data_IF_150266045209
#
_entry.id   IF_150266045209
#
_cell.length_a   1.000
_cell.length_b   1.000
_cell.length_c   1.000
_cell.angle_alpha   90.00
_cell.angle_beta   90.00
_cell.angle_gamma   90.00
#
_symmetry.space_group_name_H-M   'P 1'
#
loop_
_entity.id
_entity.type
_entity.pdbx_description
1 polymer ?
#
# COMPACT_ATOMS: atom_id res chain seq x y z
N UNK A 1 10.39 -4.68 1.30
CA UNK A 1 9.82 -6.20 1.11
C UNK A 1 9.63 -6.09 2.52
N UNK A 2 10.31 -6.24 4.15
CA UNK A 2 9.48 -6.38 5.58
C UNK A 2 8.34 -6.06 5.28
N UNK A 3 8.33 -4.81 5.12
CA UNK A 3 7.24 -3.92 5.31
C UNK A 3 5.98 -4.15 4.50
N UNK A 4 6.35 -4.39 3.31
CA UNK A 4 5.10 -4.75 2.84
C UNK A 4 4.04 -5.43 3.37
N UNK A 5 4.00 -6.27 3.67
CA UNK A 5 3.06 -7.21 4.14
C UNK A 5 1.76 -6.62 5.09
N UNK A 6 2.43 -6.04 6.03
CA UNK A 6 1.56 -4.18 6.99
C UNK A 6 1.35 -3.48 6.18
N UNK A 7 2.22 -3.06 5.19
CA UNK A 7 1.11 -1.20 4.65
C UNK A 7 0.45 -2.20 3.56
N UNK A 8 0.47 -3.20 2.83
CA UNK A 8 -0.71 -4.07 1.81
C UNK A 8 -2.08 -4.14 2.72
N UNK A 9 -1.68 -4.65 3.98
CA UNK A 9 -3.19 -4.97 4.82
C UNK A 9 -4.04 -3.64 5.43
N UNK A 10 -3.28 -2.77 5.62
CA UNK A 10 -3.40 -1.31 6.36
C UNK A 10 -3.94 -0.33 4.54
N UNK A 11 -3.85 -0.77 3.84
CA UNK A 11 -4.17 0.28 2.65
C UNK A 11 -5.40 -0.64 1.94
N UNK A 12 -5.15 -1.64 1.82
CA UNK A 12 -6.79 -2.79 1.90
C UNK A 12 -7.66 -2.49 2.76
N UNK A 13 -7.24 -2.01 3.67
CA UNK A 13 -8.60 -1.29 4.85
C UNK A 13 -9.54 -0.13 4.67
N UNK A 14 -8.52 0.40 4.33
CA UNK A 14 -9.18 1.77 3.66
C UNK A 14 -9.21 2.32 2.15
N UNK A 15 -9.03 1.10 1.54
CA UNK A 15 -9.46 1.23 0.03
C UNK A 15 -10.86 0.79 -0.14
N UNK A 16 -11.40 0.30 0.82
CA UNK A 16 -13.26 -0.33 0.78
C UNK A 16 -13.60 0.68 0.30
N UNK A 17 -14.64 -0.09 -1.33
CA UNK A 17 -15.30 0.61 -1.94
C UNK A 17 -14.82 1.25 -2.69
N UNK A 18 -13.56 0.98 -3.69
CA UNK A 18 -12.94 1.73 -4.58
C UNK A 18 -12.74 0.43 -5.62
N UNK A 19 -12.61 0.58 -6.41
CA UNK A 19 -12.34 -0.37 -7.91
C UNK A 19 -10.54 -0.89 -7.64
N UNK A 20 -10.49 -1.71 -8.02
CA UNK A 20 -8.93 -2.59 -8.28
C UNK A 20 -8.04 -1.81 -8.42
N UNK A 21 -8.50 -1.35 -9.96
CA UNK A 21 -7.77 -0.36 -10.88
C UNK A 21 -7.93 0.65 -9.98
N UNK A 22 -8.83 1.62 -9.64
CA UNK A 22 -8.19 2.94 -9.09
C UNK A 22 -7.13 2.93 -7.83
N UNK A 23 -7.47 1.33 -6.66
CA UNK A 23 -6.52 0.73 -6.06
C UNK A 23 -5.04 0.49 -6.41
N UNK A 24 -4.76 0.07 -7.50
CA UNK A 24 -3.54 -0.17 -8.23
C UNK A 24 -2.96 1.19 -8.89
N UNK A 25 -3.34 1.72 -9.19
CA UNK A 25 -3.12 3.26 -9.94
C UNK A 25 -2.46 4.06 -8.56
N UNK A 26 -3.63 4.08 -8.11
CA UNK A 26 -2.87 4.86 -6.37
C UNK A 26 -2.03 4.65 -5.47
N UNK A 27 -1.38 3.68 -5.59
CA UNK A 27 -0.34 2.67 -4.74
C UNK A 27 0.69 2.81 -5.37
N UNK A 28 0.72 3.14 -6.82
CA UNK A 28 1.73 2.97 -7.79
C UNK A 28 2.13 4.40 -8.04
N UNK A 29 0.95 5.07 -8.29
CA UNK A 29 1.75 6.22 -8.90
C UNK A 29 1.98 7.48 -8.28
N UNK A 30 0.86 7.52 -6.63
CA UNK A 30 0.74 8.62 -5.97
C UNK A 30 2.28 8.43 -4.73
N UNK A 31 2.89 7.54 -4.65
CA UNK A 31 4.32 7.59 -3.80
C UNK A 31 5.13 7.92 -4.48
N UNK A 32 5.38 7.31 -5.92
CA UNK A 32 6.07 7.08 -6.39
C UNK A 32 6.64 8.48 -7.13
N UNK A 33 5.05 9.19 -7.66
CA UNK A 33 5.71 10.70 -8.18
C UNK A 33 5.93 11.83 -6.75
N UNK A 34 5.70 10.92 -5.66
CA UNK A 34 6.41 11.83 -4.71
C UNK A 34 7.82 11.81 -4.03
N UNK A 35 8.04 10.59 -4.40
CA UNK A 35 9.20 10.00 -4.47
C UNK A 35 9.98 10.81 -5.09
N UNK A 36 10.04 10.71 -6.87
CA UNK A 36 10.77 11.57 -7.52
C UNK A 36 10.69 12.75 -6.95
N UNK A 37 9.80 13.30 -6.75
CA UNK A 37 9.50 15.14 -6.37
C UNK A 37 10.66 15.34 -5.27
N UNK A 38 10.41 14.09 -3.90
CA UNK A 38 11.35 13.86 -3.32
C UNK A 38 12.91 14.25 -3.73
N UNK A 39 13.63 13.45 -4.56
CA UNK A 39 14.66 13.46 -5.05
C UNK A 39 15.07 14.34 -5.75
N UNK A 40 14.50 14.88 -6.68
CA UNK A 40 14.48 15.58 -7.71
C UNK A 40 14.58 17.42 -6.33
N UNK A 41 13.86 17.25 -5.95
CA UNK A 41 14.31 18.61 -5.09
C UNK A 41 15.35 18.40 -3.82
N UNK A 42 15.52 17.46 -2.79
CA UNK A 42 16.51 17.07 -1.84
C UNK A 42 17.58 16.59 -2.82
N UNK A 43 17.37 15.80 -3.61
CA UNK A 43 18.88 15.31 -3.83
C UNK A 43 19.53 16.45 -4.71
N UNK A 44 18.99 17.34 -5.80
CA UNK A 44 19.62 18.06 -6.56
C UNK A 44 19.60 19.27 -5.44
N UNK A 45 19.29 19.73 -4.21
CA UNK A 45 19.99 20.82 -3.67
C UNK A 45 21.23 19.72 -2.95
N UNK A 46 21.25 18.97 -2.59
CA UNK A 46 22.58 17.83 -2.04
C UNK A 46 23.28 18.28 -3.04
N UNK A 47 23.21 17.87 -3.66
CA UNK A 47 24.03 17.87 -5.18
C UNK A 47 24.84 19.17 -5.63
N UNK A 48 24.06 20.30 -6.05
CA UNK A 48 24.15 21.68 -5.75
C UNK A 48 25.02 22.10 -4.58
N UNK A 49 24.72 21.99 -3.18
CA UNK A 49 25.55 22.40 -2.40
C UNK A 49 26.97 21.25 -2.32
N UNK A 50 27.19 20.62 -2.67
CA UNK A 50 27.93 19.63 -2.87
C UNK A 50 29.63 20.01 -3.64
N UNK A 51 28.83 20.55 -4.76
CA UNK A 51 29.57 21.26 -6.12
C UNK A 51 30.19 22.63 -6.08
N UNK A 52 28.85 23.10 -5.29
CA UNK A 52 29.04 25.07 -5.21
C UNK A 52 29.14 25.55 -4.23
N UNK A 53 28.56 24.69 -3.18
CA UNK A 53 28.63 24.97 -1.05
C UNK A 53 29.71 24.41 -0.54
N UNK A 54 29.43 24.40 0.59
CA UNK A 54 30.21 23.98 1.26
C UNK A 54 31.11 22.57 1.23
N UNK A 55 30.60 21.79 0.48
CA UNK A 55 30.82 20.28 0.19
C UNK A 55 31.07 19.21 1.02
N UNK A 56 30.19 19.61 2.88
CA UNK A 56 30.62 19.33 3.65
C UNK A 56 30.21 17.93 4.03
N UNK A 57 29.15 17.24 2.88
CA UNK A 57 28.31 16.54 2.91
C UNK A 57 28.99 14.94 3.02
N UNK A 58 29.86 15.05 2.06
CA UNK A 58 31.13 14.08 2.34
C UNK A 58 32.14 14.65 3.29
N UNK A 59 32.21 13.20 4.26
CA UNK A 59 33.54 13.55 5.52
C UNK A 59 34.63 13.53 4.90
N UNK A 60 35.92 13.85 5.32
CA UNK A 60 37.51 13.83 5.08
C UNK A 60 37.52 12.49 4.30
N UNK A 61 37.02 11.33 4.84
CA UNK A 61 37.14 9.72 4.68
C UNK A 61 36.20 9.33 3.16
N UNK A 62 35.75 10.14 2.70
CA UNK A 62 34.77 9.54 1.78
C UNK A 62 33.56 8.98 1.73
N UNK A 63 33.47 9.04 2.64
CA UNK A 63 32.31 8.55 3.44
C UNK A 63 31.44 8.94 3.80
N UNK A 64 29.87 9.04 3.53
CA UNK A 64 28.55 9.63 3.65
C UNK A 64 28.05 9.29 5.21
N UNK A 65 27.71 10.06 5.99
CA UNK A 65 26.98 9.88 7.39
C UNK A 65 25.27 9.95 7.06
N UNK A 66 25.33 8.93 6.10
CA UNK A 66 23.45 8.94 5.34
C UNK A 66 22.58 8.97 6.60
N UNK A 67 22.76 9.00 8.01
CA UNK A 67 21.77 9.60 8.93
C UNK A 67 21.44 10.80 9.32
N UNK A 68 22.75 11.79 8.85
CA UNK A 68 23.15 12.98 9.15
C UNK A 68 22.55 14.04 8.09
N UNK A 69 22.80 13.27 7.05
CA UNK A 69 23.02 14.30 5.68
C UNK A 69 21.53 15.29 5.50
N UNK A 70 20.35 14.52 5.71
CA UNK A 70 19.56 15.30 5.90
C UNK A 70 19.05 16.34 6.61
N UNK A 71 19.64 16.48 7.76
CA UNK A 71 19.80 17.30 8.95
C UNK A 71 20.84 18.25 8.15
N UNK A 72 22.11 17.68 7.77
CA UNK A 72 23.15 18.36 7.43
C UNK A 72 22.62 19.94 6.23
N UNK A 73 21.75 19.35 5.07
CA UNK A 73 21.29 19.71 4.13
C UNK A 73 20.59 20.54 4.76
N UNK A 74 19.40 20.36 5.56
CA UNK A 74 18.70 21.26 6.32
C UNK A 74 18.81 22.50 6.81
N UNK A 75 19.86 22.41 7.75
CA UNK A 75 20.71 23.25 8.33
C UNK A 75 21.59 24.06 7.49
N UNK A 76 21.95 23.54 6.04
CA UNK A 76 23.00 24.70 5.23
C UNK A 76 22.18 25.83 4.66
N UNK A 77 20.68 25.44 4.92
CA UNK A 77 19.35 26.08 4.32
C UNK A 77 19.17 28.29 4.83
N UNK A 78 18.38 28.50 4.40
CA UNK A 78 17.90 29.89 5.06
C UNK A 78 17.03 29.57 5.91
N UNK A 79 17.01 29.86 7.02
CA UNK A 79 16.23 29.48 8.47
C UNK A 79 16.35 27.79 9.01
N UNK A 80 17.40 26.87 8.68
CA UNK A 80 18.24 25.93 8.76
C UNK A 80 17.62 25.30 10.26
N UNK A 81 17.89 25.99 11.39
CA UNK A 81 17.14 25.32 12.61
C UNK A 81 15.77 25.38 12.44
N UNK A 82 15.03 26.08 12.09
CA UNK A 82 13.47 25.68 11.84
C UNK A 82 13.22 24.63 10.95
N UNK A 83 14.01 24.68 10.26
CA UNK A 83 13.77 23.34 9.20
C UNK A 83 14.16 22.07 10.14
N UNK A 84 15.52 22.30 10.51
CA UNK A 84 15.85 20.98 11.18
C UNK A 84 14.75 20.40 12.19
N UNK A 85 14.28 21.51 12.90
CA UNK A 85 13.50 21.41 14.22
C UNK A 85 12.13 20.61 13.85
N UNK A 86 11.71 21.14 12.54
CA UNK A 86 10.43 20.98 11.72
C UNK A 86 10.33 19.42 11.43
N UNK A 87 11.86 19.31 10.84
CA UNK A 87 12.24 17.69 10.17
C UNK A 87 12.26 16.60 11.23
N UNK A 88 12.40 17.13 12.54
CA UNK A 88 12.71 16.04 13.36
C UNK A 88 11.09 15.60 14.11
N UNK A 89 10.24 17.29 14.46
CA UNK A 89 8.81 16.60 15.03
C UNK A 89 7.83 15.98 13.55
N UNK A 90 8.12 16.10 12.68
CA UNK A 90 7.71 15.20 11.22
C UNK A 90 8.21 13.85 11.29
N UNK A 91 9.48 13.34 11.88
CA UNK A 91 9.69 12.15 11.58
C UNK A 91 9.53 11.57 13.07
N UNK A 92 9.14 12.22 14.19
CA UNK A 92 8.42 11.89 14.70
C UNK A 92 7.10 11.69 15.15
N UNK A 93 6.22 12.13 14.43
CA UNK A 93 5.23 12.26 14.10
C UNK A 93 4.45 11.06 13.12
N UNK A 94 5.71 11.03 12.07
CA UNK A 94 5.54 9.81 11.01
C UNK A 94 5.80 8.43 11.87
N UNK A 95 7.11 8.22 12.82
CA UNK A 95 6.78 6.72 13.36
C UNK A 95 6.13 6.48 14.30
N UNK A 96 5.39 7.66 15.30
CA UNK A 96 4.32 6.91 16.06
C UNK A 96 3.11 6.42 15.17
N UNK A 97 2.32 6.51 13.94
CA UNK A 97 1.80 6.46 12.52
C UNK A 97 2.09 5.24 12.66
N UNK A 98 3.26 5.22 12.40
CA UNK A 98 3.81 3.94 11.58
C UNK A 98 3.96 3.09 12.49
N UNK A 99 4.32 2.96 13.77
CA UNK A 99 4.31 2.11 14.84
C UNK A 99 2.86 1.39 15.37
N UNK A 100 1.81 2.57 15.57
CA UNK A 100 0.42 2.29 15.64
C UNK A 100 -0.02 1.41 14.81
N UNK A 101 0.23 1.94 13.69
CA UNK A 101 -0.19 0.92 12.37
C UNK A 101 0.48 -0.51 12.26
N UNK A 102 1.65 -0.43 12.21
CA UNK A 102 1.98 -1.69 12.80
C UNK A 102 1.61 -2.57 13.76
N UNK A 103 1.45 -1.92 15.05
CA UNK A 103 0.61 -3.21 15.93
C UNK A 103 -0.25 -3.24 16.04
N UNK A 104 -1.21 -2.52 14.77
CA UNK A 104 -2.63 -3.00 14.55
C UNK A 104 -2.71 -3.95 13.77
N UNK A 105 -1.48 -4.27 12.35
CA UNK A 105 -2.19 -5.05 11.62
C UNK A 105 -1.38 -6.41 12.52
N UNK A 106 0.10 -6.19 13.33
CA UNK A 106 0.35 -7.90 13.98
C UNK A 106 -0.50 -8.09 15.03
N UNK A 107 -1.82 -6.87 15.80
CA UNK A 107 -2.93 -7.49 16.43
C UNK A 107 -4.22 -8.58 15.43
N UNK A 108 -3.88 -8.02 14.16
CA UNK A 108 -5.12 -8.31 13.13
C UNK A 108 -4.39 -9.86 12.69
N UNK A 109 -3.44 -10.28 12.69
CA UNK A 109 -2.68 -11.65 12.09
C UNK A 109 -3.13 -12.49 13.30
N UNK A 110 -2.27 -12.04 14.83
CA UNK A 110 -2.46 -12.77 15.65
C UNK A 110 -3.84 -12.96 16.11
N UNK A 111 -4.81 -12.65 16.14
CA UNK A 111 -6.08 -12.78 15.92
C UNK A 111 -6.79 -13.79 14.83
N UNK A 112 -6.00 -13.94 14.14
CA UNK A 112 -6.95 -15.01 13.17
C UNK A 112 -7.56 -13.70 11.79
N UNK A 113 -7.28 -12.67 11.71
CA UNK A 113 -7.71 -11.75 10.84
C UNK A 113 -8.71 -11.07 11.30
N UNK A 114 -9.24 -10.48 12.80
CA UNK A 114 -9.99 -10.08 13.01
C UNK A 114 -9.39 -8.15 12.88
N UNK A 115 -10.62 -7.38 12.10
CA UNK A 115 -10.37 -6.16 11.47
C UNK A 115 -10.22 -4.97 12.83
N UNK A 116 -10.69 -5.07 14.11
CA UNK A 116 -10.26 -4.35 15.19
C UNK A 116 -10.09 -4.85 16.56
N UNK A 117 -8.73 -5.49 16.50
CA UNK A 117 -8.20 -6.29 17.75
C UNK A 117 -8.69 -5.40 18.76
N UNK A 118 -8.46 -6.26 19.99
CA UNK A 118 -8.79 -5.69 20.88
C UNK A 118 -7.29 -5.16 21.59
N UNK A 119 -7.67 -3.90 22.30
CA UNK A 119 -6.65 -2.85 22.50
C UNK A 119 -5.43 -3.30 23.08
N UNK A 120 -5.56 -3.69 24.17
CA UNK A 120 -4.43 -4.56 24.88
C UNK A 120 -3.51 -5.90 23.82
N UNK A 121 -4.16 -6.08 23.23
CA UNK A 121 -3.13 -7.04 21.83
C UNK A 121 -1.93 -5.94 20.90
N UNK A 122 -2.83 -4.67 20.56
CA UNK A 122 -2.11 -4.18 20.17
C UNK A 122 -0.91 -3.14 21.36
N UNK A 123 -1.30 -2.79 22.17
CA UNK A 123 -0.21 -2.50 23.26
C UNK A 123 0.70 -3.37 23.29
N UNK A 124 0.41 -4.78 23.46
CA UNK A 124 1.55 -5.77 23.75
C UNK A 124 2.31 -5.75 22.88
N UNK A 125 1.71 -5.74 21.35
CA UNK A 125 2.76 -6.22 19.97
C UNK A 125 3.61 -4.64 20.16
N UNK A 126 2.96 -3.57 20.23
CA UNK A 126 3.91 -2.46 20.10
C UNK A 126 4.82 -2.42 21.40
N UNK A 127 4.62 -3.13 22.59
CA UNK A 127 5.64 -2.90 23.80
C UNK A 127 6.73 -3.90 23.27
N UNK A 128 6.46 -5.27 22.72
CA UNK A 128 7.49 -6.26 22.55
C UNK A 128 8.24 -5.60 21.39
N UNK A 129 7.32 -5.19 19.86
CA UNK A 129 8.85 -4.28 18.80
C UNK A 129 9.64 -3.27 19.47
N UNK A 130 8.79 -2.14 20.59
CA UNK A 130 9.75 -1.65 20.81
C UNK A 130 11.33 -2.10 22.05
N UNK A 131 10.49 -3.47 22.31
CA UNK A 131 11.67 -3.63 23.15
C UNK A 131 12.62 -4.70 22.20
N UNK A 132 12.29 -5.08 21.69
CA UNK A 132 13.32 -5.77 20.10
C UNK A 132 13.39 -4.76 19.27
N UNK A 133 13.40 -3.47 19.38
CA UNK A 133 14.16 -2.33 18.58
C UNK A 133 15.29 -2.23 19.55
N UNK A 134 14.95 -1.27 20.76
CA UNK A 134 16.02 -1.53 22.02
C UNK A 134 16.98 -2.03 22.13
N UNK A 135 16.44 -3.22 22.11
CA UNK A 135 17.71 -4.76 22.07
C UNK A 135 18.94 -4.60 21.28
N UNK A 136 18.29 -4.72 20.15
CA UNK A 136 18.87 -4.41 18.17
C UNK A 136 19.96 -3.25 18.54
N UNK A 137 19.47 -2.00 19.21
CA UNK A 137 19.99 -0.86 18.81
C UNK A 137 21.43 -1.11 20.09
N UNK A 138 21.07 -1.34 21.37
CA UNK A 138 22.29 -2.16 22.49
C UNK A 138 23.29 -2.71 21.88
N UNK A 139 22.90 -3.76 21.34
CA UNK A 139 23.34 -5.47 20.88
C UNK A 139 24.38 -4.35 19.72
N UNK A 140 24.30 -3.78 18.56
CA UNK A 140 24.74 -3.00 17.45
C UNK A 140 24.42 -2.20 16.37
N UNK A 141 23.74 -1.34 17.05
CA UNK A 141 22.85 0.16 16.70
C UNK A 141 22.39 -0.08 15.56
N UNK A 142 22.21 1.20 14.67
CA UNK A 142 21.30 1.38 13.61
C UNK A 142 21.64 -0.16 12.51
N UNK A 143 23.04 -0.49 12.84
CA UNK A 143 23.51 -1.44 11.59
C UNK A 143 22.76 -2.93 11.97
N UNK A 144 22.83 -3.14 13.23
CA UNK A 144 22.03 -4.41 13.83
C UNK A 144 20.45 -3.95 13.65
N UNK A 145 19.65 -3.07 13.58
CA UNK A 145 18.22 -3.05 12.98
C UNK A 145 18.18 -3.11 11.70
N UNK A 146 19.35 -2.30 10.58
CA UNK A 146 19.03 -2.48 9.49
C UNK A 146 19.09 -3.95 9.18
N UNK A 147 20.31 -4.59 9.67
CA UNK A 147 20.40 -6.42 9.41
C UNK A 147 19.39 -7.74 9.60
N UNK A 148 19.07 -6.86 11.06
CA UNK A 148 18.01 -7.73 10.96
C UNK A 148 16.63 -7.59 10.44
N UNK A 149 16.27 -6.62 9.70
CA UNK A 149 15.02 -6.07 8.68
C UNK A 149 15.47 -6.42 7.37
N UNK A 150 16.69 -6.51 6.28
CA UNK A 150 17.14 -7.27 5.32
C UNK A 150 17.07 -8.83 5.85
N UNK A 151 17.37 -9.32 6.70
CA UNK A 151 17.38 -10.99 6.84
C UNK A 151 16.31 -11.21 7.08
N UNK A 152 14.83 -10.66 7.49
CA UNK A 152 13.37 -11.25 7.96
C UNK A 152 12.82 -10.60 6.31
N UNK A 153 13.45 -9.48 5.63
CA UNK A 153 12.62 -9.34 4.34
C UNK A 153 13.29 -10.81 3.16
N UNK A 154 13.71 -11.71 3.55
CA UNK A 154 14.13 -12.34 2.38
C UNK A 154 13.32 -13.58 2.13
N UNK A 155 12.92 -14.45 3.66
CA UNK A 155 11.62 -15.42 3.87
C UNK A 155 9.95 -14.61 3.23
N UNK A 156 10.42 -13.40 3.97
CA UNK A 156 9.19 -12.48 3.29
C UNK A 156 8.55 -12.36 1.58
N UNK A 157 9.45 -12.03 1.27
CA UNK A 157 9.70 -12.06 -0.15
C UNK A 157 9.04 -13.17 -1.06
N UNK A 158 9.20 -14.45 -0.44
CA UNK A 158 8.74 -15.91 -1.15
C UNK A 158 7.03 -15.19 -0.81
N UNK A 159 6.72 -14.94 0.35
CA UNK A 159 5.43 -15.27 0.86
C UNK A 159 4.65 -14.07 0.09
N UNK A 160 5.72 -13.37 -0.23
CA UNK A 160 4.84 -11.93 -1.18
C UNK A 160 4.31 -12.29 -2.65
N UNK A 161 5.69 -13.28 -3.52
CA UNK A 161 5.48 -13.67 -4.50
C UNK A 161 4.47 -14.57 -4.27
N UNK A 162 4.39 -15.58 -3.64
CA UNK A 162 3.20 -16.29 -3.77
C UNK A 162 1.42 -16.18 -3.38
N UNK A 163 1.63 -14.83 -2.61
CA UNK A 163 0.41 -14.05 -2.79
C UNK A 163 0.02 -13.12 -3.57
N UNK A 164 1.00 -12.78 -4.23
CA UNK A 164 0.74 -12.27 -5.51
C UNK A 164 0.00 -13.35 -6.49
N UNK A 165 0.74 -14.67 -6.84
CA UNK A 165 0.53 -15.93 -7.60
C UNK A 165 -1.20 -15.89 -7.56
N UNK A 166 -1.35 -15.75 -5.49
CA UNK A 166 -2.74 -16.41 -5.36
C UNK A 166 -3.54 -15.39 -5.42
N UNK A 167 -3.43 -14.39 -5.53
CA UNK A 167 -4.48 -12.79 -5.96
C UNK A 167 -5.28 -12.93 -7.90
N UNK A 168 -4.06 -13.03 -8.37
CA UNK A 168 -3.91 -13.08 -9.86
C UNK A 168 -4.94 -14.30 -10.04
N UNK A 169 -4.79 -15.50 -9.69
CA UNK A 169 -6.03 -16.67 -9.47
C UNK A 169 -7.04 -16.27 -8.90
N UNK A 170 -7.55 -15.54 -7.87
CA UNK A 170 -8.32 -15.56 -7.27
C UNK A 170 -9.65 -14.21 -7.81
N UNK A 171 -8.61 -13.22 -8.54
CA UNK A 171 -9.25 -12.04 -9.83
C UNK A 171 -9.79 -13.03 -10.77
N UNK A 172 -9.04 -13.83 -11.46
CA UNK A 172 -9.59 -14.73 -12.76
C UNK A 172 -10.62 -15.71 -12.16
N UNK A 173 -10.41 -16.42 -10.64
CA UNK A 173 -11.98 -17.33 -10.92
C UNK A 173 -13.22 -16.94 -10.69
N UNK A 174 -13.01 -14.99 -10.19
CA UNK A 174 -13.89 -14.00 -10.12
C UNK A 174 -14.17 -13.66 -11.08
N UNK A 175 -13.81 -13.26 -12.05
CA UNK A 175 -13.89 -12.77 -13.14
C UNK A 175 -14.74 -14.26 -13.96
N UNK A 176 -14.31 -14.86 -13.99
CA UNK A 176 -14.94 -15.90 -15.03
C UNK A 176 -16.42 -16.74 -13.89
N UNK A 177 -16.55 -16.65 -12.59
CA UNK A 177 -17.65 -16.63 -11.92
C UNK A 177 -18.69 -15.30 -11.99
N UNK A 178 -17.99 -13.97 -12.43
CA UNK A 178 -19.21 -13.23 -12.71
C UNK A 178 -19.52 -13.50 -14.56
N UNK A 179 -18.75 -13.56 -15.13
CA UNK A 179 -19.01 -14.15 -16.74
C UNK A 179 -20.29 -14.80 -17.29
N UNK A 180 -19.67 -16.07 -16.33
CA UNK A 180 -20.50 -17.52 -16.04
C UNK A 180 -22.34 -16.79 -15.59
N UNK A 181 -22.46 -16.07 -14.29
CA UNK A 181 -23.66 -15.32 -14.04
C UNK A 181 -24.16 -14.85 -14.93
N UNK A 182 -23.57 -14.03 -15.57
CA UNK A 182 -23.86 -13.10 -16.56
C UNK A 182 -24.35 -14.10 -17.96
N UNK A 183 -23.63 -15.09 -18.48
CA UNK A 183 -24.30 -15.94 -19.42
C UNK A 183 -25.81 -16.60 -19.28
N UNK A 184 -25.60 -17.11 -17.45
CA UNK A 184 -26.80 -17.73 -16.96
C UNK A 184 -28.06 -17.00 -17.01
N UNK A 185 -28.28 -15.36 -16.91
CA UNK A 185 -28.75 -14.57 -16.61
C UNK A 185 -29.63 -14.00 -18.03
N UNK A 186 -28.53 -14.00 -18.79
CA UNK A 186 -28.63 -13.81 -20.44
C UNK A 186 -29.95 -15.47 -20.98
N UNK A 187 -29.10 -16.17 -20.72
CA UNK A 187 -30.25 -17.24 -21.12
C UNK A 187 -31.26 -17.37 -20.61
N UNK A 188 -31.72 -16.91 -19.69
CA UNK A 188 -33.17 -17.37 -18.85
C UNK A 188 -33.96 -16.31 -19.51
N UNK A 189 -33.23 -14.94 -19.88
CA UNK A 189 -33.83 -14.09 -19.86
C UNK A 189 -34.60 -14.29 -21.27
N UNK A 190 -33.76 -14.95 -22.41
CA UNK A 190 -33.74 -15.55 -23.44
C UNK A 190 -35.30 -16.55 -23.36
N UNK A 191 -35.09 -17.38 -22.75
CA UNK A 191 -35.69 -18.90 -22.63
C UNK A 191 -36.78 -18.10 -22.18
N UNK A 192 -37.12 -17.05 -21.24
CA UNK A 192 -38.21 -16.51 -21.05
C UNK A 192 -39.01 -15.75 -21.98
N UNK A 193 -38.51 -15.08 -22.90
CA UNK A 193 -38.82 -14.29 -24.20
C UNK A 193 -39.39 -15.22 -25.09
N UNK A 194 -38.92 -16.39 -25.45
CA UNK A 194 -39.18 -17.23 -26.15
C UNK A 194 -40.21 -18.00 -25.81
N UNK A 195 -40.32 -18.52 -24.47
CA UNK A 195 -41.51 -19.19 -23.96
C UNK A 195 -42.86 -18.76 -24.28
N UNK A 196 -42.99 -16.70 -23.52
CA UNK A 196 -43.64 -16.03 -24.28
C UNK A 196 -44.15 -15.85 -25.37
N UNK A 197 -43.63 -15.72 -26.47
CA UNK A 197 -43.30 -15.46 -27.73
C UNK A 197 -44.71 -16.93 -28.03
N UNK A 198 -44.07 -18.28 -27.97
CA UNK A 198 -44.45 -19.58 -28.82
C UNK A 198 -45.67 -20.10 -28.05
N UNK A 199 -45.89 -19.39 -26.36
CA UNK A 199 -46.68 -20.29 -25.63
C UNK A 199 -48.14 -19.13 -25.74
N UNK A 200 -47.82 -17.52 -25.98
CA UNK A 200 -49.17 -16.85 -26.02
C UNK A 200 -49.16 -15.56 -27.34
N UNK A 201 -49.61 -16.08 -28.70
CA UNK A 201 -49.54 -15.39 -29.83
C UNK A 201 -50.24 -14.16 -29.39
N UNK A 202 -50.95 -14.45 -28.19
CA UNK A 202 -52.10 -12.82 -28.47
C UNK A 202 -51.94 -11.85 -27.76
N UNK A 203 -50.95 -11.99 -26.66
CA UNK A 203 -50.97 -10.94 -25.92
C UNK A 203 -49.16 -9.83 -26.55
N UNK A 204 -49.16 -9.41 -27.64
CA UNK A 204 -48.22 -8.71 -28.41
C UNK A 204 -48.58 -7.18 -27.88
N UNK A 205 -47.81 -6.82 -27.09
CA UNK A 205 -47.47 -5.35 -26.39
C UNK A 205 -46.17 -5.18 -26.93
N UNK A 206 -45.70 -4.27 -27.54
CA UNK A 206 -44.03 -3.97 -27.67
C UNK A 206 -43.29 -3.96 -26.36
N UNK A 207 -42.32 -6.06 -26.20
CA UNK A 207 -41.71 -5.16 -25.56
C UNK A 207 -40.09 -5.47 -25.74
N UNK A 208 -39.70 -4.26 -25.24
CA UNK A 208 -38.13 -4.26 -25.14
C UNK A 208 -36.89 -5.60 -25.67
N UNK A 209 -36.71 -6.14 -26.31
CA UNK A 209 -36.42 -7.13 -26.84
C UNK A 209 -35.14 -7.24 -25.90
N UNK A 210 -34.62 -8.73 -24.99
CA UNK A 210 -33.37 -8.94 -24.17
C UNK A 210 -31.71 -8.10 -24.76
N UNK A 211 -31.85 -7.91 -26.03
CA UNK A 211 -30.77 -7.31 -26.20
C UNK A 211 -30.60 -6.05 -26.01
N UNK A 212 -31.84 -5.04 -26.47
CA UNK A 212 -31.51 -4.29 -25.64
C UNK A 212 -31.75 -3.42 -24.67
N UNK A 213 -32.11 -4.70 -23.34
CA UNK A 213 -31.84 -4.13 -22.02
C UNK A 213 -30.67 -4.49 -21.69
N UNK A 214 -29.55 -5.65 -22.22
CA UNK A 214 -28.26 -5.97 -22.31
C UNK A 214 -27.35 -4.42 -22.50
N UNK A 215 -27.46 -3.88 -24.11
CA UNK A 215 -27.24 -3.03 -24.71
C UNK A 215 -27.10 -1.39 -23.53
N UNK A 216 -28.31 -1.35 -22.88
CA UNK A 216 -28.85 -0.50 -22.03
C UNK A 216 -27.84 -0.69 -20.12
N UNK A 217 -27.63 -1.93 -20.55
CA UNK A 217 -26.22 -2.48 -18.79
C UNK A 217 -25.01 -2.12 -18.77
N UNK A 218 -24.57 -2.18 -20.30
CA UNK A 218 -23.29 -2.22 -21.12
C UNK A 218 -22.72 -0.68 -21.09
N UNK A 219 -23.61 0.08 -20.30
CA UNK A 219 -23.70 1.55 -21.39
C UNK A 219 -23.71 2.32 -19.44
N UNK A 220 -23.99 1.87 -18.53
CA UNK A 220 -24.17 2.30 -17.28
C UNK A 220 -22.69 1.89 -16.25
#
# INVERSE_FOLDING_TARGET
>A
MSWAPFVGIFIARISRGRTVRQFVLGVLFVPTLLTFLWFAIMGGTALYDQLHGSGDLIGQGGSVAVEQVLFQLLGSMPAGSVLVIGAIILIGVFFVTSADSGALVMGMIATGGQLEPKNWIRVFFAGVTALVAVALLLAGGLNALKTAAITTALPFSIVMVLMCWSTVIAFTRERRAYARAERRALMADLAEFYQQEVVDPAERAPRTGPIQKLARRIRR
#
